data_IF_826595552610
#
_entry.id   IF_826595552610
#
_cell.length_a   1.000
_cell.length_b   1.000
_cell.length_c   1.000
_cell.angle_alpha   90.00
_cell.angle_beta   90.00
_cell.angle_gamma   90.00
#
_symmetry.space_group_name_H-M   'P 1'
#
loop_
_entity.id
_entity.type
_entity.pdbx_description
1 polymer ?
#
# COMPACT_ATOMS: atom_id res chain seq x y z
N UNK A 1 -15.09 15.72 9.46
CA UNK A 1 -15.34 14.00 10.63
C UNK A 1 -14.10 13.55 10.03
N UNK A 2 -13.39 13.21 11.20
CA UNK A 2 -11.95 12.29 10.97
C UNK A 2 -12.71 10.77 10.01
N UNK A 3 -11.63 10.17 9.61
CA UNK A 3 -12.07 8.79 9.42
C UNK A 3 -12.66 7.62 10.62
N UNK A 4 -11.70 7.88 11.33
CA UNK A 4 -12.01 7.04 12.50
C UNK A 4 -13.12 7.21 13.48
N UNK A 5 -13.99 8.18 13.33
CA UNK A 5 -15.21 8.95 13.51
C UNK A 5 -16.25 8.20 13.10
N UNK A 6 -16.33 7.85 12.11
CA UNK A 6 -17.40 6.89 11.20
C UNK A 6 -17.35 5.86 11.70
N UNK A 7 -18.92 5.57 12.16
CA UNK A 7 -18.94 4.37 12.69
C UNK A 7 -19.14 2.86 11.91
N UNK A 8 -19.47 3.04 10.71
CA UNK A 8 -19.10 1.90 9.39
C UNK A 8 -17.86 1.77 9.63
N UNK A 9 -16.39 2.58 9.44
CA UNK A 9 -15.15 2.35 9.01
C UNK A 9 -14.99 1.66 10.47
N UNK A 10 -15.21 2.62 11.66
CA UNK A 10 -14.87 1.84 12.99
C UNK A 10 -15.12 0.65 13.55
N UNK A 11 -15.94 0.01 12.47
CA UNK A 11 -16.57 -1.54 12.96
C UNK A 11 -15.90 -2.30 11.53
N UNK A 12 -15.67 -1.87 10.29
CA UNK A 12 -14.85 -2.44 9.65
C UNK A 12 -13.69 -3.13 10.28
N UNK A 13 -12.98 -1.91 11.07
CA UNK A 13 -11.51 -2.21 11.66
C UNK A 13 -11.54 -3.12 12.55
N UNK A 14 -13.02 -3.44 13.89
CA UNK A 14 -12.78 -3.47 14.83
C UNK A 14 -12.83 -5.68 14.49
N UNK A 15 -13.82 -5.28 13.49
CA UNK A 15 -14.29 -6.66 12.75
C UNK A 15 -12.79 -7.52 11.96
N UNK A 16 -11.95 -6.85 11.76
CA UNK A 16 -10.59 -6.78 10.94
C UNK A 16 -9.48 -6.96 11.80
N UNK A 17 -9.63 -6.71 13.22
CA UNK A 17 -8.65 -6.47 13.85
C UNK A 17 -9.08 -8.57 15.01
N UNK A 18 -10.69 -8.34 15.33
CA UNK A 18 -10.83 -9.15 15.68
C UNK A 18 -10.61 -11.03 14.40
N UNK A 19 -10.60 -10.53 13.76
CA UNK A 19 -10.06 -11.98 13.23
C UNK A 19 -9.02 -11.89 12.58
N UNK A 20 -7.87 -11.63 12.63
CA UNK A 20 -6.35 -11.34 12.89
C UNK A 20 -5.79 -11.58 13.88
N UNK A 21 -4.43 -12.40 14.01
CA UNK A 21 -3.92 -12.97 14.93
C UNK A 21 -2.45 -11.50 14.69
N UNK A 22 -2.62 -10.41 15.43
CA UNK A 22 -1.75 -9.68 15.82
C UNK A 22 -0.37 -9.82 16.76
N UNK A 23 -0.51 -10.52 17.65
CA UNK A 23 -0.30 -10.43 19.10
C UNK A 23 1.42 -10.83 19.39
N UNK A 24 2.31 -10.85 17.70
CA UNK A 24 3.73 -10.38 17.69
C UNK A 24 3.81 -9.17 17.70
N UNK A 25 3.10 -8.25 17.40
CA UNK A 25 3.31 -6.82 17.21
C UNK A 25 2.75 -5.88 19.10
N UNK A 26 2.57 -6.86 19.97
CA UNK A 26 2.23 -6.37 21.30
C UNK A 26 4.02 -5.75 21.78
N UNK A 27 3.18 -4.11 22.02
CA UNK A 27 4.32 -3.33 22.98
C UNK A 27 5.66 -3.28 21.50
N UNK A 28 5.57 -3.66 20.33
CA UNK A 28 6.35 -3.55 18.93
C UNK A 28 6.48 -1.98 18.62
N UNK A 29 7.51 -1.48 17.87
CA UNK A 29 7.29 0.07 17.21
C UNK A 29 7.39 0.08 16.04
N UNK A 30 6.77 0.25 15.29
CA UNK A 30 6.56 -0.09 14.12
C UNK A 30 6.38 1.27 13.05
N UNK A 31 7.71 1.11 12.30
CA UNK A 31 7.95 2.71 11.52
C UNK A 31 7.33 2.74 9.47
N UNK A 32 6.52 3.36 9.25
CA UNK A 32 5.73 2.98 7.93
C UNK A 32 5.98 4.17 7.22
N UNK A 33 6.47 4.13 5.59
CA UNK A 33 6.64 4.85 4.89
C UNK A 33 5.53 5.16 4.17
N UNK A 34 4.70 6.40 3.41
CA UNK A 34 3.61 6.29 3.11
C UNK A 34 2.59 6.29 3.34
N UNK A 35 2.63 6.40 5.10
CA UNK A 35 1.61 6.19 6.04
C UNK A 35 0.27 6.80 5.37
N UNK A 36 0.46 8.02 4.99
CA UNK A 36 -0.78 9.11 4.86
C UNK A 36 -1.47 8.64 3.48
N UNK A 37 -0.68 7.14 2.38
CA UNK A 37 -1.66 6.76 1.15
C UNK A 37 -2.81 6.10 1.75
N UNK A 38 -3.53 5.50 0.78
CA UNK A 38 -4.73 4.47 0.90
C UNK A 38 -4.45 3.37 1.44
N UNK A 39 -3.55 2.58 1.73
CA UNK A 39 -2.68 1.37 2.00
C UNK A 39 -2.34 1.79 3.41
N UNK A 40 -1.05 2.62 3.21
CA UNK A 40 -0.45 3.01 4.59
C UNK A 40 -1.63 3.06 5.31
N UNK A 41 -2.12 4.20 5.13
CA UNK A 41 -3.65 4.82 6.05
C UNK A 41 -4.06 3.50 6.89
N UNK A 42 -4.58 2.96 6.02
CA UNK A 42 -5.31 1.71 6.54
C UNK A 42 -4.23 0.87 7.20
N UNK A 43 -3.34 0.65 7.03
CA UNK A 43 -2.39 -0.03 8.12
C UNK A 43 -2.05 0.55 9.22
N UNK A 44 -2.16 1.91 9.05
CA UNK A 44 -1.82 2.70 10.73
C UNK A 44 -3.51 2.43 11.50
N UNK A 45 -4.67 2.62 10.80
CA UNK A 45 -5.52 2.20 11.22
C UNK A 45 -6.05 1.12 12.11
N UNK A 46 -5.66 0.12 11.68
CA UNK A 46 -6.01 -1.23 12.09
C UNK A 46 -4.61 -1.20 13.51
N UNK A 47 -3.67 -0.90 12.85
CA UNK A 47 -2.36 -0.99 14.18
C UNK A 47 -3.19 -0.14 15.66
N UNK A 48 -3.56 1.14 15.27
CA UNK A 48 -4.36 2.11 16.40
C UNK A 48 -5.58 1.17 16.68
N UNK A 49 -6.54 0.59 16.21
CA UNK A 49 -7.53 -0.17 16.56
C UNK A 49 -7.27 -1.65 17.38
N UNK A 50 -5.92 -2.39 17.16
CA UNK A 50 -5.45 -2.83 17.97
C UNK A 50 -4.70 -2.82 19.05
N UNK A 51 -4.66 -1.60 19.25
CA UNK A 51 -3.58 -0.39 20.58
C UNK A 51 -2.99 -1.27 21.11
N UNK A 52 -2.49 -3.15 21.17
CA UNK A 52 -1.61 -3.53 22.05
C UNK A 52 -0.32 -3.00 21.20
N UNK A 53 0.19 -2.27 20.07
CA UNK A 53 1.50 -1.54 19.71
C UNK A 53 1.61 -0.86 20.80
N UNK A 54 3.19 -0.28 20.84
CA UNK A 54 3.94 0.80 21.80
C UNK A 54 3.49 1.92 20.66
N UNK A 55 4.60 1.92 19.71
CA UNK A 55 3.81 2.98 18.67
C UNK A 55 4.01 2.87 17.20
N UNK A 56 3.24 3.78 16.67
CA UNK A 56 3.39 3.68 15.03
C UNK A 56 4.15 5.17 14.30
N UNK A 57 5.12 4.60 13.77
CA UNK A 57 5.93 6.11 13.27
C UNK A 57 5.61 5.85 12.08
N UNK A 58 4.76 7.30 11.57
CA UNK A 58 4.56 7.19 10.45
C UNK A 58 5.40 8.44 9.73
N UNK A 59 6.17 8.07 8.19
CA UNK A 59 7.02 8.61 7.46
C UNK A 59 6.55 9.08 6.44
N UNK A 60 6.22 10.40 6.27
CA UNK A 60 5.78 11.01 5.32
C UNK A 60 6.39 12.73 5.29
N UNK A 61 6.25 13.38 4.24
CA UNK A 61 7.30 14.87 2.92
C UNK A 61 6.65 15.83 4.82
N UNK A 62 4.47 15.86 5.14
CA UNK A 62 3.97 16.75 5.09
C UNK A 62 3.44 16.53 6.47
N UNK A 63 3.92 17.67 7.54
CA UNK A 63 3.80 17.66 8.88
C UNK A 63 1.74 17.60 8.91
N UNK A 64 1.80 18.77 8.40
CA UNK A 64 0.48 19.24 8.39
C UNK A 64 -0.62 17.97 7.53
N UNK A 65 -0.57 17.63 6.31
CA UNK A 65 -1.08 16.15 6.55
C UNK A 65 -1.43 15.19 7.16
N UNK A 66 -0.21 14.54 7.65
CA UNK A 66 -0.01 13.93 9.45
C UNK A 66 -1.53 14.60 10.26
N UNK A 67 -1.45 15.81 10.92
CA UNK A 67 -1.87 16.18 11.65
C UNK A 67 -3.11 16.41 11.66
N UNK A 68 -3.63 16.38 10.14
CA UNK A 68 -5.00 16.58 9.75
C UNK A 68 -5.39 14.97 10.03
N UNK A 69 -4.54 14.22 9.22
CA UNK A 69 -5.02 12.65 9.01
C UNK A 69 -4.78 11.74 10.89
N UNK A 70 -4.06 12.15 11.40
CA UNK A 70 -3.78 11.19 12.72
C UNK A 70 -3.70 12.40 14.00
N UNK A 71 -3.45 13.75 14.19
CA UNK A 71 -3.45 14.11 15.53
C UNK A 71 -3.91 14.02 15.98
N UNK A 72 -3.20 13.74 16.88
CA UNK A 72 -4.16 13.69 18.35
C UNK A 72 -4.19 12.30 18.93
N UNK A 73 -3.26 11.03 17.92
CA UNK A 73 -3.01 10.02 18.24
C UNK A 73 -2.41 9.54 18.83
N UNK A 74 -2.17 9.75 20.17
CA UNK A 74 -0.83 9.26 21.05
C UNK A 74 -0.07 8.28 20.77
N UNK A 75 -0.52 7.15 19.83
CA UNK A 75 0.37 6.08 19.56
C UNK A 75 0.78 6.45 17.82
N UNK A 76 0.72 7.45 17.47
CA UNK A 76 1.22 7.56 16.17
C UNK A 76 2.13 8.73 16.10
N UNK A 77 3.27 9.06 15.92
CA UNK A 77 4.36 10.14 16.02
C UNK A 77 4.48 9.78 14.22
N UNK A 78 4.79 11.37 14.27
CA UNK A 78 5.43 12.17 13.01
C UNK A 78 6.58 11.72 12.32
N UNK A 79 7.44 11.08 11.45
CA UNK A 79 8.67 11.19 11.51
C UNK A 79 8.58 11.75 9.74
N UNK A 80 9.68 12.83 9.56
CA UNK A 80 9.90 13.72 8.14
C UNK A 80 10.65 12.19 7.65
N UNK A 81 10.03 12.39 6.19
CA UNK A 81 10.91 10.99 5.38
C UNK A 81 10.10 11.39 3.85
N UNK A 82 11.27 11.65 3.17
CA UNK A 82 11.32 11.81 1.68
C UNK A 82 12.35 10.54 1.12
N UNK A 83 11.52 9.84 0.15
CA UNK A 83 12.01 8.61 -0.42
C UNK A 83 13.34 9.17 -1.54
N UNK A 84 12.96 10.08 -1.73
CA UNK A 84 14.23 10.96 -2.93
C UNK A 84 15.51 11.84 -2.19
N UNK A 85 15.54 11.72 -0.69
CA UNK A 85 16.98 12.28 0.23
C UNK A 85 16.86 11.46 0.71
N UNK A 86 18.21 11.24 1.33
CA UNK A 86 18.96 10.86 2.50
C UNK A 86 18.10 10.54 3.79
N UNK A 87 18.16 9.37 4.20
CA UNK A 87 17.37 8.83 5.30
C UNK A 87 18.01 9.30 6.31
N UNK A 88 17.54 10.28 7.67
CA UNK A 88 18.16 10.30 8.87
C UNK A 88 17.25 10.08 9.95
N UNK A 89 17.05 8.71 10.83
CA UNK A 89 15.70 8.17 11.39
C UNK A 89 16.52 7.79 12.93
N UNK A 90 15.97 9.39 14.08
CA UNK A 90 15.80 8.98 15.22
C UNK A 90 15.07 8.61 16.03
N UNK A 91 14.49 7.19 15.81
CA UNK A 91 13.67 6.10 15.74
C UNK A 91 14.21 4.85 15.85
N UNK A 92 13.95 3.68 17.18
CA UNK A 92 14.37 2.63 17.12
C UNK A 92 12.83 1.75 16.65
N UNK A 93 12.40 1.50 15.52
CA UNK A 93 11.27 0.43 15.12
C UNK A 93 12.12 -0.53 14.97
N UNK A 94 10.77 -1.79 15.57
CA UNK A 94 11.12 -3.18 15.53
C UNK A 94 11.01 -3.80 13.92
N UNK A 95 9.71 -3.17 13.32
CA UNK A 95 9.54 -3.67 11.80
C UNK A 95 9.39 -2.38 11.15
N UNK A 96 9.56 -2.47 9.68
CA UNK A 96 9.53 -1.19 8.76
C UNK A 96 8.73 -2.18 7.73
N UNK A 97 7.94 -1.10 7.38
CA UNK A 97 6.99 -1.22 6.22
C UNK A 97 7.37 0.26 5.25
N UNK A 98 7.41 -0.42 4.27
CA UNK A 98 8.31 0.53 2.98
C UNK A 98 7.06 0.76 1.67
N UNK A 99 6.12 1.63 1.92
CA UNK A 99 4.82 1.98 1.39
C UNK A 99 5.01 3.07 0.48
N UNK A 100 6.53 4.22 0.93
CA UNK A 100 6.92 5.08 0.21
C UNK A 100 7.48 5.10 -1.56
N UNK A 101 6.61 5.83 -2.27
CA UNK A 101 6.78 6.03 -3.85
C UNK A 101 5.61 6.89 -4.84
N UNK A 102 6.11 7.24 -5.76
CA UNK A 102 5.47 7.32 -6.66
C UNK A 102 4.39 6.40 -7.53
N UNK A 103 3.21 6.14 -6.76
CA UNK A 103 2.25 5.44 -7.22
C UNK A 103 1.00 5.64 -8.22
N UNK A 104 0.84 6.55 -8.62
CA UNK A 104 0.15 7.21 -9.32
C UNK A 104 0.10 6.89 -11.04
N UNK A 105 -0.98 6.29 -12.07
CA UNK A 105 -0.40 6.05 -12.97
C UNK A 105 0.38 7.42 -14.22
N UNK A 106 -0.37 8.98 -13.99
CA UNK A 106 -0.12 10.21 -14.03
C UNK A 106 1.56 9.99 -14.30
N UNK A 107 1.62 9.86 -12.56
CA UNK A 107 2.96 10.42 -12.47
C UNK A 107 3.98 9.51 -13.00
N UNK A 108 3.57 8.15 -13.70
CA UNK A 108 4.53 7.11 -14.13
C UNK A 108 5.05 8.18 -15.35
N UNK A 109 4.60 8.78 -16.48
CA UNK A 109 5.01 9.43 -17.85
C UNK A 109 5.17 10.33 -17.00
N UNK A 110 4.72 11.82 -16.38
CA UNK A 110 5.03 13.09 -16.10
C UNK A 110 6.18 13.06 -15.39
N UNK A 111 6.55 12.23 -14.41
CA UNK A 111 7.76 11.98 -13.59
C UNK A 111 8.18 11.03 -13.73
N UNK A 112 9.05 10.46 -14.72
CA UNK A 112 9.67 8.94 -14.66
C UNK A 112 10.89 8.70 -13.73
N UNK A 113 11.72 9.85 -13.72
CA UNK A 113 13.10 9.65 -12.70
C UNK A 113 12.53 9.62 -11.56
N UNK A 114 11.70 10.68 -11.15
CA UNK A 114 11.21 10.39 -9.58
C UNK A 114 10.51 9.34 -9.07
N UNK A 115 10.12 8.81 -10.15
CA UNK A 115 9.03 7.38 -10.34
C UNK A 115 9.87 6.43 -9.98
N UNK A 116 11.18 5.50 -10.56
CA UNK A 116 11.93 4.98 -11.03
C UNK A 116 12.70 5.08 -8.96
N UNK A 117 13.10 6.88 -8.91
CA UNK A 117 14.10 6.84 -7.96
C UNK A 117 13.57 6.65 -6.07
N UNK A 118 12.32 7.46 -6.46
CA UNK A 118 11.30 6.92 -5.32
C UNK A 118 11.09 5.48 -4.43
N UNK A 119 10.79 4.96 -6.00
CA UNK A 119 10.25 3.73 -5.70
C UNK A 119 12.25 2.74 -5.39
N UNK A 120 12.96 3.05 -6.48
CA UNK A 120 14.19 1.86 -5.84
C UNK A 120 15.31 2.53 -4.33
N UNK A 121 15.54 3.57 -4.96
CA UNK A 121 16.50 4.34 -3.92
C UNK A 121 16.07 4.48 -2.66
N UNK A 122 14.59 4.87 -2.51
CA UNK A 122 13.84 4.54 -1.02
C UNK A 122 13.81 3.55 -0.20
N UNK A 123 13.51 2.58 -0.83
CA UNK A 123 14.40 0.82 -0.53
C UNK A 123 14.83 0.66 -0.11
N UNK A 124 16.09 0.66 -1.25
CA UNK A 124 17.33 0.80 -0.82
C UNK A 124 18.14 1.46 0.87
N UNK A 125 17.22 2.84 0.88
CA UNK A 125 18.19 2.86 1.60
C UNK A 125 17.26 2.73 3.09
N UNK A 126 16.48 2.25 3.07
CA UNK A 126 15.40 1.50 4.06
C UNK A 126 15.96 -0.20 4.16
N UNK A 127 16.80 -0.53 3.48
CA UNK A 127 17.04 -2.10 3.66
C UNK A 127 18.46 -1.63 4.61
N UNK A 128 19.27 -1.13 3.67
CA UNK A 128 20.41 -0.22 4.30
C UNK A 128 20.61 -0.03 6.08
N UNK A 129 19.14 0.77 6.11
CA UNK A 129 18.99 1.16 7.59
C UNK A 129 18.73 -0.23 8.03
N UNK A 130 18.16 -0.99 7.59
CA UNK A 130 17.71 -2.55 8.48
C UNK A 130 18.55 -3.76 8.77
N UNK A 131 19.29 -3.24 7.72
CA UNK A 131 20.81 -4.29 8.17
C UNK A 131 21.88 -3.69 9.20
N UNK A 132 21.74 -2.21 9.32
CA UNK A 132 22.76 -1.29 9.90
C UNK A 132 21.59 -1.69 11.74
N UNK A 133 20.78 -1.47 11.88
CA UNK A 133 20.03 -1.59 13.03
C UNK A 133 19.28 -2.38 13.69
N UNK A 134 19.37 -3.96 13.06
CA UNK A 134 18.72 -4.85 13.89
C UNK A 134 17.27 -4.51 13.72
N UNK A 135 17.13 -4.35 12.60
CA UNK A 135 15.59 -4.78 12.44
C UNK A 135 14.90 -5.95 12.49
N UNK A 136 13.64 -6.16 12.69
CA UNK A 136 13.03 -7.68 13.01
C UNK A 136 13.20 -8.34 11.64
N UNK A 137 12.15 -7.46 10.93
CA UNK A 137 12.01 -7.68 9.22
C UNK A 137 11.30 -6.08 8.99
N UNK A 138 11.89 -5.85 7.48
CA UNK A 138 11.16 -4.94 6.85
C UNK A 138 10.54 -5.76 5.90
N UNK A 139 9.12 -4.99 5.96
CA UNK A 139 7.98 -5.41 4.65
C UNK A 139 8.12 -4.51 3.20
N UNK A 140 8.16 -4.68 2.22
CA UNK A 140 8.14 -4.09 0.86
C UNK A 140 6.95 -4.33 0.49
N UNK A 141 6.05 -2.83 0.29
CA UNK A 141 4.85 -2.73 -0.83
C UNK A 141 5.19 -2.51 -2.07
N UNK A 142 5.38 -4.01 -2.65
CA UNK A 142 5.49 -3.87 -4.38
C UNK A 142 4.02 -3.24 -5.10
N UNK A 143 3.85 -4.04 -6.31
CA UNK A 143 3.01 -4.33 -7.03
C UNK A 143 2.22 -5.16 -8.02
N UNK A 144 0.74 -5.45 -8.21
CA UNK A 144 0.80 -6.38 -9.02
C UNK A 144 1.42 -6.17 -10.60
N UNK A 145 1.63 -4.72 -10.72
CA UNK A 145 2.30 -4.32 -11.61
C UNK A 145 3.33 -4.91 -12.62
N UNK A 146 3.94 -5.65 -11.15
CA UNK A 146 5.55 -6.24 -11.52
C UNK A 146 5.42 -7.60 -12.62
N UNK A 147 4.13 -8.45 -12.80
CA UNK A 147 3.58 -9.28 -13.45
C UNK A 147 4.01 -8.61 -15.01
N UNK A 148 3.44 -7.37 -15.36
CA UNK A 148 3.58 -7.22 -16.80
C UNK A 148 2.78 -7.72 -17.41
N UNK A 149 2.69 -7.97 -18.94
CA UNK A 149 1.41 -8.80 -19.74
C UNK A 149 1.90 -9.92 -20.01
N UNK A 150 0.19 -10.30 -19.26
CA UNK A 150 0.30 -12.13 -19.58
C UNK A 150 -0.22 -12.50 -20.36
N UNK A 151 0.32 -13.38 -21.50
CA UNK A 151 -0.17 -14.11 -23.24
C UNK A 151 -1.06 -14.92 -22.64
N UNK A 152 -1.16 -15.53 -21.21
CA UNK A 152 -2.44 -16.62 -21.31
C UNK A 152 -3.24 -15.65 -20.06
N UNK A 153 -4.57 -16.44 -20.08
CA UNK A 153 -5.72 -15.84 -19.60
C UNK A 153 -5.85 -16.44 -17.88
N UNK A 154 -6.30 -16.04 -17.43
CA UNK A 154 -6.28 -16.41 -15.51
C UNK A 154 -5.46 -15.34 -14.92
N UNK A 155 -5.67 -15.63 -13.38
CA UNK A 155 -5.18 -14.70 -12.57
C UNK A 155 -3.43 -14.94 -12.61
N UNK A 156 -2.83 -13.86 -11.96
CA UNK A 156 -1.16 -13.93 -11.46
C UNK A 156 -1.24 -15.04 -10.27
N UNK A 157 0.04 -15.96 -10.38
CA UNK A 157 0.78 -16.35 -9.24
C UNK A 157 2.08 -15.76 -9.02
N UNK A 158 2.48 -15.87 -7.81
CA UNK A 158 4.01 -14.88 -7.42
C UNK A 158 4.87 -15.65 -8.67
N UNK A 159 4.35 -17.05 -8.76
CA UNK A 159 5.63 -17.31 -9.47
C UNK A 159 5.71 -17.09 -11.17
N UNK A 160 4.67 -16.29 -12.03
CA UNK A 160 4.61 -15.67 -13.28
C UNK A 160 5.31 -14.48 -13.72
N UNK A 161 5.55 -14.46 -14.59
CA UNK A 161 6.53 -13.21 -15.47
C UNK A 161 6.14 -13.09 -16.45
N UNK A 162 5.59 -11.97 -16.87
CA UNK A 162 5.08 -11.15 -18.03
C UNK A 162 5.84 -9.98 -18.70
N UNK A 163 5.66 -10.17 -19.96
CA UNK A 163 6.32 -9.16 -20.56
C UNK A 163 5.97 -7.76 -20.18
N UNK A 164 7.59 -7.03 -20.04
CA UNK A 164 7.40 -5.19 -19.67
C UNK A 164 8.00 -5.05 -20.84
N UNK A 165 7.19 -3.58 -21.73
CA UNK A 165 7.87 -3.10 -22.75
C UNK A 165 8.80 -2.04 -22.06
N UNK A 166 10.02 -2.12 -22.65
CA UNK A 166 11.31 -1.44 -21.90
C UNK A 166 11.19 -0.13 -22.63
N UNK A 167 10.50 0.31 -24.34
CA UNK A 167 10.42 1.49 -24.41
C UNK A 167 9.43 2.31 -24.18
N UNK A 168 8.31 1.83 -23.45
CA UNK A 168 7.31 2.98 -23.33
C UNK A 168 7.47 3.11 -21.68
N UNK A 169 7.50 4.58 -21.60
CA UNK A 169 7.90 5.23 -20.16
C UNK A 169 7.36 4.65 -19.14
N UNK A 170 5.87 4.63 -19.60
CA UNK A 170 5.23 4.23 -18.21
C UNK A 170 5.61 3.00 -17.47
N UNK A 171 6.51 2.22 -17.94
CA UNK A 171 6.98 0.92 -17.48
C UNK A 171 7.96 1.37 -16.44
N UNK A 172 8.06 2.46 -16.28
CA UNK A 172 9.48 3.16 -15.37
C UNK A 172 8.98 3.12 -14.02
N UNK A 173 7.44 2.73 -14.21
CA UNK A 173 7.44 1.95 -12.30
C UNK A 173 7.36 0.39 -12.61
N UNK A 174 7.18 -0.16 -13.29
CA UNK A 174 6.76 -1.33 -13.18
C UNK A 174 8.38 -2.19 -13.16
N UNK A 175 9.01 -1.32 -13.89
CA UNK A 175 10.90 -1.81 -13.78
C UNK A 175 11.18 -1.82 -12.70
N UNK A 176 11.12 -0.41 -11.94
CA UNK A 176 11.46 0.15 -10.84
C UNK A 176 10.73 -0.98 -9.32
N UNK A 177 9.37 -1.06 -9.73
CA UNK A 177 8.85 -2.18 -8.61
C UNK A 177 9.46 -3.53 -8.39
N UNK A 178 10.13 -3.86 -10.28
CA UNK A 178 10.70 -5.10 -9.97
C UNK A 178 12.20 -5.48 -9.75
N UNK A 179 12.64 -3.88 -10.12
CA UNK A 179 14.15 -4.17 -9.38
C UNK A 179 14.57 -3.76 -8.20
N UNK A 180 13.34 -3.19 -7.11
CA UNK A 180 13.89 -3.07 -5.83
C UNK A 180 12.87 -4.68 -5.30
N UNK A 181 12.09 -5.21 -5.64
CA UNK A 181 11.79 -6.58 -5.47
C UNK A 181 13.75 -7.37 -5.41
N UNK A 182 14.17 -7.40 -6.16
CA UNK A 182 15.25 -8.06 -6.76
C UNK A 182 16.41 -7.26 -5.34
N UNK A 183 16.36 -6.73 -5.17
CA UNK A 183 17.03 -5.18 -4.11
C UNK A 183 16.52 -6.12 -2.70
N UNK A 184 15.61 -6.72 -2.29
CA UNK A 184 14.73 -6.96 -1.17
C UNK A 184 15.71 -8.17 -0.95
N UNK A 185 15.66 -9.38 -2.26
CA UNK A 185 16.08 -10.86 -2.32
C UNK A 185 17.47 -11.18 -2.26
N UNK A 186 17.80 -9.63 -2.24
CA UNK A 186 19.62 -9.62 -2.66
C UNK A 186 20.38 -9.26 -1.33
N UNK A 187 19.42 -8.24 -0.63
CA UNK A 187 19.85 -8.02 0.55
C UNK A 187 19.11 -9.21 2.05
N UNK A 188 18.11 -9.64 1.29
CA UNK A 188 18.27 -11.29 2.41
C UNK A 188 19.36 -12.41 2.22
N UNK A 189 19.77 -12.24 0.75
CA UNK A 189 20.44 -13.49 0.64
C UNK A 189 22.17 -12.83 0.92
N UNK A 190 22.93 -11.47 1.01
CA UNK A 190 23.46 -11.40 0.66
C UNK A 190 24.55 -10.82 2.41
N UNK A 191 23.23 -10.46 2.89
CA UNK A 191 23.60 -9.46 4.06
C UNK A 191 22.59 -10.24 5.53
N UNK A 192 21.93 -11.33 4.68
CA UNK A 192 21.32 -11.95 5.99
C UNK A 192 19.58 -10.75 6.30
N UNK A 193 19.74 -9.85 5.91
CA UNK A 193 18.36 -9.00 6.29
C UNK A 193 16.94 -9.71 6.53
N UNK A 194 16.40 -9.93 7.04
CA UNK A 194 14.42 -10.31 6.85
C UNK A 194 13.89 -9.52 6.31
N UNK A 195 13.78 -9.58 5.23
CA UNK A 195 12.53 -8.65 4.35
C UNK A 195 11.35 -9.83 3.67
N UNK A 196 10.23 -9.04 3.43
CA UNK A 196 9.08 -9.80 2.95
C UNK A 196 8.34 -8.94 1.94
N UNK A 197 7.83 -9.12 0.64
CA UNK A 197 7.47 -8.55 -0.16
C UNK A 197 5.67 -8.68 -0.70
N UNK A 198 5.22 -7.55 -0.42
CA UNK A 198 3.55 -7.89 -1.15
C UNK A 198 3.43 -7.13 -2.70
N UNK A 199 2.87 -8.00 -3.19
CA UNK A 199 2.00 -7.15 -4.48
C UNK A 199 0.57 -7.05 -4.38
N UNK A 200 0.17 -6.06 -3.75
CA UNK A 200 -1.27 -5.76 -3.87
C UNK A 200 -2.05 -5.66 -5.32
N UNK A 201 -2.94 -5.67 -5.62
CA UNK A 201 -3.57 -5.20 -6.62
C UNK A 201 -4.19 -4.21 -6.19
N UNK A 202 -5.99 -4.09 -6.79
CA UNK A 202 -6.42 -3.02 -7.29
C UNK A 202 -7.02 -2.82 -5.44
N UNK A 203 -7.04 -1.81 -5.02
CA UNK A 203 -7.01 -1.43 -3.68
C UNK A 203 -8.27 -0.02 -3.85
N UNK A 204 -8.99 -0.36 -2.86
CA UNK A 204 -10.17 1.16 -2.67
C UNK A 204 -10.52 0.70 -1.51
N UNK A 205 -10.94 2.29 -0.63
CA UNK A 205 -11.19 2.44 0.90
C UNK A 205 -10.98 4.41 0.80
N UNK A 206 -11.77 4.21 1.84
CA UNK A 206 -12.36 5.70 2.25
C UNK A 206 -11.18 6.35 2.31
N UNK A 207 -9.90 6.13 2.67
CA UNK A 207 -8.71 7.39 2.81
C UNK A 207 -8.73 7.56 1.18
N UNK A 208 -8.89 7.21 -0.14
CA UNK A 208 -8.61 7.37 -1.39
C UNK A 208 -8.84 9.38 -1.30
N UNK A 209 -7.97 9.68 -1.79
CA UNK A 209 -7.62 11.13 -2.24
C UNK A 209 -8.70 11.61 -3.60
N UNK A 210 -9.16 12.77 -3.32
CA UNK A 210 -10.13 13.31 -4.00
C UNK A 210 -9.22 13.44 -5.62
N UNK A 211 -8.01 13.92 -5.68
CA UNK A 211 -7.56 13.82 -6.84
C UNK A 211 -6.73 12.46 -7.41
N UNK A 212 -7.22 11.51 -6.35
CA UNK A 212 -7.14 10.57 -7.30
C UNK A 212 -7.93 9.22 -8.18
N UNK A 213 -7.28 9.64 -9.24
CA UNK A 213 -8.79 9.39 -10.39
C UNK A 213 -8.63 7.69 -11.27
N UNK A 214 -8.06 6.69 -10.14
CA UNK A 214 -8.61 5.36 -10.52
C UNK A 214 -10.02 5.37 -10.54
N UNK A 215 -10.22 4.61 -11.26
CA UNK A 215 -11.94 4.40 -11.23
C UNK A 215 -12.80 4.14 -9.99
N UNK A 216 -12.47 3.48 -9.06
CA UNK A 216 -13.02 3.03 -8.18
C UNK A 216 -13.08 4.41 -7.07
N UNK A 217 -11.89 5.10 -7.15
CA UNK A 217 -12.24 6.30 -6.38
C UNK A 217 -12.87 7.50 -7.36
N UNK A 218 -12.78 7.55 -8.45
CA UNK A 218 -13.52 8.40 -9.18
C UNK A 218 -15.20 8.11 -8.98
N UNK A 219 -15.70 6.91 -9.36
CA UNK A 219 -16.90 6.52 -9.32
C UNK A 219 -17.63 6.77 -7.57
N UNK A 220 -16.49 6.53 -6.52
CA UNK A 220 -17.04 6.23 -4.65
C UNK A 220 -17.04 8.16 -4.90
N UNK A 221 -16.01 9.18 -5.38
CA UNK A 221 -16.67 10.35 -4.72
C UNK A 221 -17.76 11.30 -5.95
N UNK A 222 -18.02 10.69 -7.26
CA UNK A 222 -18.84 11.16 -7.82
C UNK A 222 -20.63 10.41 -6.95
N UNK A 223 -20.46 9.35 -6.42
CA UNK A 223 -21.55 8.70 -5.90
C UNK A 223 -22.04 9.52 -4.23
N UNK A 224 -20.86 9.75 -3.74
CA UNK A 224 -20.97 10.39 -2.76
C UNK A 224 -21.17 12.08 -2.79
N UNK A 225 -21.42 12.59 -4.03
CA UNK A 225 -20.98 14.22 -4.43
C UNK A 225 -22.92 14.13 -4.92
N UNK A 226 -23.60 12.95 -5.28
CA UNK A 226 -24.70 13.01 -5.85
C UNK A 226 -24.47 13.57 -7.72
N UNK A 227 -23.51 12.80 -7.99
CA UNK A 227 -22.68 13.42 -9.12
C UNK A 227 -22.84 12.09 -9.88
N UNK A 228 -23.48 12.13 -11.97
CA UNK A 228 -23.65 10.91 -12.66
C UNK A 228 -22.06 9.98 -12.95
N UNK A 229 -22.42 8.90 -12.53
CA UNK A 229 -21.21 7.99 -13.03
C UNK A 229 -20.81 8.37 -14.22
N UNK A 230 -20.22 8.34 -14.94
CA UNK A 230 -19.15 8.52 -16.33
C UNK A 230 -18.52 7.34 -16.73
N UNK A 231 -19.23 6.06 -17.54
CA UNK A 231 -17.90 5.31 -18.13
C UNK A 231 -17.44 5.78 -19.21
N UNK A 232 -15.84 5.53 -19.48
CA UNK A 232 -15.51 5.88 -20.69
C UNK A 232 -15.39 4.27 -21.90
N UNK A 233 -16.06 3.61 -21.32
CA UNK A 233 -15.79 2.26 -22.28
C UNK A 233 -16.98 1.28 -22.38
N UNK A 234 -17.41 0.33 -22.78
CA UNK A 234 -17.96 -0.42 -22.32
C UNK A 234 -18.00 -0.94 -20.58
N UNK A 235 -16.90 -1.08 -19.95
CA UNK A 235 -16.59 -1.03 -18.56
C UNK A 235 -16.99 -3.01 -18.39
N UNK A 236 -16.83 -3.86 -19.53
CA UNK A 236 -16.64 -4.85 -19.48
C UNK A 236 -14.85 -5.44 -18.81
N UNK A 237 -14.38 -4.52 -18.75
CA UNK A 237 -12.75 -5.04 -17.85
C UNK A 237 -13.01 -5.90 -17.01
N UNK A 238 -12.58 -7.06 -16.48
CA UNK A 238 -12.41 -7.47 -14.90
C UNK A 238 -11.79 -7.37 -14.15
N UNK A 239 -11.62 -7.19 -13.14
CA UNK A 239 -10.49 -6.42 -11.97
C UNK A 239 -11.41 -7.49 -10.32
N UNK A 240 -10.14 -8.01 -9.88
CA UNK A 240 -10.13 -8.38 -8.12
C UNK A 240 -10.04 -6.72 -8.01
N UNK A 241 -10.77 -6.23 -6.77
CA UNK A 241 -10.66 -5.26 -5.78
C UNK A 241 -10.79 -5.91 -4.20
N UNK A 242 -9.68 -5.34 -3.88
CA UNK A 242 -9.29 -5.59 -2.23
C UNK A 242 -9.57 -4.52 -1.46
N UNK A 243 -10.34 -4.41 -0.79
CA UNK A 243 -10.71 -3.25 0.47
C UNK A 243 -9.32 -2.99 1.14
N UNK A 244 -9.41 -1.53 1.50
CA UNK A 244 -8.24 -1.44 2.24
C UNK A 244 -7.87 -2.27 3.46
N UNK A 245 -8.77 -1.86 4.45
CA UNK A 245 -8.98 -2.74 5.81
C UNK A 245 -8.24 -4.28 5.49
N UNK A 246 -8.99 -4.76 4.33
CA UNK A 246 -8.21 -6.54 4.74
C UNK A 246 -7.36 -6.29 3.79
N UNK A 247 -6.68 -5.42 2.98
CA UNK A 247 -5.04 -5.42 2.54
C UNK A 247 -4.81 -4.71 3.65
N UNK A 248 -4.85 -4.29 4.64
CA UNK A 248 -3.72 -4.17 5.43
C UNK A 248 -3.60 -4.99 6.32
N UNK A 249 -4.72 -6.00 7.11
CA UNK A 249 -4.55 -7.08 7.25
C UNK A 249 -3.57 -8.27 6.73
N UNK A 250 -4.01 -8.22 5.03
CA UNK A 250 -3.15 -8.67 4.89
C UNK A 250 -1.95 -9.05 4.61
N UNK A 251 -1.32 -7.27 4.52
CA UNK A 251 -0.43 -7.19 4.32
C UNK A 251 0.63 -7.10 5.82
N UNK A 252 -0.70 -7.34 7.06
CA UNK A 252 0.47 -7.38 8.47
C UNK A 252 0.23 -8.53 8.77
N UNK A 253 -0.57 -9.61 8.36
CA UNK A 253 -0.19 -10.99 8.24
C UNK A 253 0.67 -11.22 7.47
N UNK A 254 1.68 -11.13 6.38
CA UNK A 254 2.17 -11.39 5.55
C UNK A 254 3.82 -10.82 6.18
N UNK A 255 4.23 -9.77 6.92
CA UNK A 255 4.86 -9.09 8.03
C UNK A 255 5.32 -10.02 9.10
N UNK A 256 4.35 -10.83 9.75
CA UNK A 256 4.32 -11.83 10.73
C UNK A 256 4.37 -13.31 10.35
N UNK A 257 4.08 -13.43 9.25
CA UNK A 257 4.19 -14.80 8.82
C UNK A 257 4.58 -15.27 7.75
N UNK A 258 5.27 -14.15 7.08
CA UNK A 258 5.83 -14.32 5.74
C UNK A 258 7.45 -15.54 5.54
N UNK A 259 7.29 -15.65 4.83
CA UNK A 259 9.05 -16.34 4.39
C UNK A 259 10.00 -14.87 4.26
N UNK A 260 10.94 -14.83 4.57
CA UNK A 260 11.93 -14.32 4.45
C UNK A 260 12.52 -14.30 2.69
N UNK A 261 12.26 -12.99 2.14
CA UNK A 261 12.55 -12.92 0.56
C UNK A 261 11.48 -13.60 0.05
N UNK A 262 10.28 -14.27 0.15
CA UNK A 262 9.55 -14.16 -0.54
C UNK A 262 8.29 -12.99 -0.73
N UNK A 263 7.93 -13.54 -1.67
CA UNK A 263 6.55 -12.55 -2.40
C UNK A 263 5.20 -12.84 -2.37
N UNK A 264 4.09 -12.24 -1.85
CA UNK A 264 2.59 -12.04 -1.60
C UNK A 264 1.65 -11.71 -2.18
N UNK A 265 1.04 -11.99 -3.26
CA UNK A 265 -0.42 -11.82 -3.67
C UNK A 265 -0.96 -10.96 -2.73
N UNK A 266 -1.76 -9.91 -2.37
CA UNK A 266 -2.80 -8.83 -1.82
C UNK A 266 -3.60 -8.53 -2.75
N UNK A 267 -4.87 -9.18 -2.27
CA UNK A 267 -6.28 -9.21 -3.34
C UNK A 267 -7.69 -9.63 -2.67
N UNK A 268 -8.48 -10.10 -3.16
CA UNK A 268 -9.66 -10.76 -3.16
C UNK A 268 -10.00 -11.85 -4.11
N UNK A 269 -10.59 -13.20 -4.08
CA UNK A 269 -10.57 -13.79 -4.90
C UNK A 269 -11.81 -13.39 -5.72
N UNK A 270 -12.69 -12.52 -5.46
CA UNK A 270 -13.65 -12.25 -6.08
C UNK A 270 -13.72 -11.03 -7.57
N UNK A 271 -14.01 -11.47 -8.83
CA UNK A 271 -13.66 -10.53 -9.50
C UNK A 271 -14.67 -10.01 -10.51
N UNK A 272 -15.04 -9.07 -10.49
CA UNK A 272 -16.27 -7.88 -10.54
C UNK A 272 -15.65 -7.07 -12.16
N UNK A 273 -16.59 -6.63 -12.59
CA UNK A 273 -16.47 -5.73 -13.93
C UNK A 273 -16.66 -4.15 -13.55
N UNK A 274 -15.69 -3.53 -14.62
CA UNK A 274 -16.15 -1.97 -13.98
C UNK A 274 -17.62 -1.62 -14.64
N UNK A 275 -18.62 -2.29 -15.20
CA UNK A 275 -19.95 -1.87 -15.24
C UNK A 275 -20.66 -2.19 -13.62
N UNK A 276 -20.32 -3.88 -13.56
CA UNK A 276 -21.07 -3.97 -12.21
C UNK A 276 -20.39 -3.10 -11.04
N UNK A 277 -19.34 -2.38 -10.71
CA UNK A 277 -18.98 -1.67 -9.73
C UNK A 277 -19.61 0.07 -10.28
N UNK A 278 -19.71 0.57 -11.41
CA UNK A 278 -20.69 1.57 -11.61
C UNK A 278 -22.29 1.11 -10.90
N UNK A 279 -22.79 0.16 -11.30
CA UNK A 279 -23.97 -0.28 -10.44
C UNK A 279 -24.41 0.04 -9.44
N UNK A 280 -22.89 -0.67 -8.59
CA UNK A 280 -23.33 -0.83 -6.76
C UNK A 280 -22.77 0.74 -6.32
N UNK A 281 -21.73 1.28 -6.97
CA UNK A 281 -21.48 2.78 -6.50
C UNK A 281 -22.79 3.57 -6.83
N UNK A 282 -23.85 3.45 -8.34
CA UNK A 282 -25.06 4.25 -8.46
C UNK A 282 -25.92 3.87 -7.59
N UNK A 283 -26.18 2.66 -7.12
CA UNK A 283 -27.58 2.14 -6.08
C UNK A 283 -26.85 2.94 -4.76
N UNK A 284 -25.29 2.43 -3.93
CA UNK A 284 -24.99 3.17 -2.70
C UNK A 284 -25.34 5.10 -2.97
N UNK A 285 -25.22 5.42 -3.76
CA UNK A 285 -25.10 7.00 -4.27
C UNK A 285 -26.78 7.67 -4.34
N UNK A 286 -27.85 6.97 -4.89
CA UNK A 286 -28.87 6.79 -5.53
C UNK A 286 -28.35 8.07 -6.68
N UNK A 287 -27.92 7.42 -7.56
CA UNK A 287 -27.17 8.49 -8.81
C UNK A 287 -27.36 7.77 -9.84
#
# INVERSE_FOLDING_TARGET
>A
MRLLESALYKADLLRAVGNSDLTKLDGKNIFITGGLGLIGSAIVDVLVTYNKIDKVYVGARSEKEFQVRFGGCHKVEYVYYDALKKINLDIKPDYIISGAGLASPELYTEKPVETILSNFDGVHALLDYSKNNRIQRLLYISSSEVYGNKKTEGSFTEGDYGEVDIDNIRSSYTIAKRASEMLCKSYASEFGVDCVIVRPGHIYGPSAKKVDKRISSDFAFRAATGEQLVMKSSGLQKRSYCYSVDCAVQILTALLKGKKGQAYNIGHDEITTIRQMAKIYAEAGNV
#
